data_IF_283017747549
#
_entry.id   IF_283017747549
#
_cell.length_a   1.000
_cell.length_b   1.000
_cell.length_c   1.000
_cell.angle_alpha   90.00
_cell.angle_beta   90.00
_cell.angle_gamma   90.00
#
_symmetry.space_group_name_H-M   'P 1'
#
loop_
_entity.id
_entity.type
_entity.pdbx_description
1 polymer ?
#
# COMPACT_ATOMS: atom_id res chain seq x y z
N UNK A 1 -26.33 -14.61 24.59
CA UNK A 1 -25.58 -13.02 24.57
C UNK A 1 -25.64 -12.76 23.03
N UNK A 2 -26.13 -11.56 23.48
CA UNK A 2 -25.82 -10.39 22.16
C UNK A 2 -24.47 -10.12 22.47
N UNK A 3 -23.39 -10.19 21.75
CA UNK A 3 -22.24 -9.83 21.55
C UNK A 3 -22.51 -8.72 20.55
N UNK A 4 -22.92 -7.36 20.70
CA UNK A 4 -22.92 -5.64 20.08
C UNK A 4 -22.05 -6.36 19.62
N UNK A 5 -21.66 -5.93 18.22
CA UNK A 5 -19.96 -5.95 18.25
C UNK A 5 -19.52 -4.32 18.11
N UNK A 6 -18.72 -4.22 19.12
CA UNK A 6 -18.22 -3.01 19.32
C UNK A 6 -17.61 -2.04 17.62
N UNK A 7 -18.18 -1.43 17.80
CA UNK A 7 -18.34 -0.24 16.83
C UNK A 7 -16.68 -0.26 16.50
N UNK A 8 -16.25 -0.14 15.35
CA UNK A 8 -14.79 -0.22 15.44
C UNK A 8 -14.37 1.51 14.99
N UNK A 9 -14.65 2.11 16.34
CA UNK A 9 -15.01 3.31 16.48
C UNK A 9 -13.68 3.70 17.55
N UNK A 10 -13.12 4.92 17.26
CA UNK A 10 -11.85 5.94 18.19
C UNK A 10 -12.65 7.12 18.21
N UNK A 11 -12.51 7.69 19.66
CA UNK A 11 -12.76 8.87 19.88
C UNK A 11 -11.68 9.71 19.62
N UNK A 12 -11.41 10.62 18.88
CA UNK A 12 -11.18 11.70 18.61
C UNK A 12 -10.87 12.80 18.53
N UNK A 13 -9.76 13.44 19.74
CA UNK A 13 -9.83 14.77 20.76
C UNK A 13 -9.16 15.35 20.05
N UNK A 14 -9.22 16.91 19.48
CA UNK A 14 -8.54 17.69 18.99
C UNK A 14 -7.86 18.02 19.44
N UNK A 15 -6.84 18.92 19.64
CA UNK A 15 -5.55 19.46 20.63
C UNK A 15 -5.94 21.11 20.72
N UNK A 16 -5.80 21.73 21.90
CA UNK A 16 -5.98 23.05 22.10
C UNK A 16 -4.96 24.21 20.97
N UNK A 17 -3.66 23.35 20.62
CA UNK A 17 -3.09 24.08 19.75
C UNK A 17 -2.36 22.65 18.58
N UNK A 18 -1.74 23.51 17.51
CA UNK A 18 -1.21 22.75 16.58
C UNK A 18 0.23 22.28 17.20
N UNK A 19 0.40 20.85 16.92
CA UNK A 19 1.46 20.21 17.53
C UNK A 19 2.55 19.17 16.32
N UNK A 20 3.51 18.65 16.57
CA UNK A 20 4.08 17.44 15.54
C UNK A 20 3.38 16.27 15.65
N UNK A 21 2.51 16.34 16.97
CA UNK A 21 1.28 14.56 16.84
C UNK A 21 0.19 14.94 17.02
N UNK A 22 -0.54 16.28 16.85
CA UNK A 22 -2.01 16.75 17.24
C UNK A 22 -2.42 17.98 16.54
N UNK A 23 -3.48 18.33 16.32
CA UNK A 23 -3.79 19.72 15.41
C UNK A 23 -5.07 20.07 16.29
N UNK A 24 -5.61 20.92 15.70
CA UNK A 24 -6.69 21.98 16.68
C UNK A 24 -8.01 21.46 15.49
N UNK A 25 -9.22 22.09 15.88
CA UNK A 25 -10.41 21.55 15.19
C UNK A 25 -10.27 22.73 14.04
N UNK A 26 -9.79 23.59 13.56
CA UNK A 26 -9.45 25.00 13.25
C UNK A 26 -8.71 24.63 12.26
N UNK A 27 -7.60 23.97 12.14
CA UNK A 27 -6.54 23.20 11.07
C UNK A 27 -7.41 22.32 10.52
N UNK A 28 -8.21 21.52 11.30
CA UNK A 28 -8.72 19.91 10.81
C UNK A 28 -9.67 20.43 9.35
N UNK A 29 -10.35 21.44 10.07
CA UNK A 29 -11.79 22.22 9.23
C UNK A 29 -10.62 22.76 7.39
N UNK A 30 -9.97 23.79 8.16
CA UNK A 30 -9.43 24.10 6.64
C UNK A 30 -8.72 23.01 5.63
N UNK A 31 -8.32 21.73 6.37
CA UNK A 31 -7.82 20.65 5.45
C UNK A 31 -9.26 20.41 4.64
N UNK A 32 -10.19 20.11 5.57
CA UNK A 32 -11.50 19.25 4.82
C UNK A 32 -11.71 20.83 4.26
N UNK A 33 -12.14 21.80 4.46
CA UNK A 33 -12.32 22.29 3.21
C UNK A 33 -11.66 22.66 1.41
N UNK A 34 -10.34 22.67 2.17
CA UNK A 34 -9.05 22.54 1.08
C UNK A 34 -9.58 20.94 0.38
N UNK A 35 -9.80 20.23 0.53
CA UNK A 35 -10.37 18.98 0.18
C UNK A 35 -11.83 18.44 -0.60
N UNK A 36 -12.30 19.82 0.53
CA UNK A 36 -14.08 19.57 -0.88
C UNK A 36 -14.69 18.20 0.12
N UNK A 37 -14.25 17.93 1.39
CA UNK A 37 -14.52 16.98 2.37
C UNK A 37 -15.28 17.43 3.48
N UNK A 38 -15.77 16.82 4.36
CA UNK A 38 -15.91 16.97 5.75
C UNK A 38 -14.68 16.69 6.57
N UNK A 39 -15.05 16.93 8.10
CA UNK A 39 -13.94 16.98 8.81
C UNK A 39 -13.34 15.14 9.08
N UNK A 40 -14.14 14.53 9.23
CA UNK A 40 -14.03 12.60 9.75
C UNK A 40 -13.83 12.38 8.08
N UNK A 41 -13.49 12.97 7.12
CA UNK A 41 -13.50 12.34 5.57
C UNK A 41 -11.90 12.46 5.75
N UNK A 42 -11.89 13.91 6.06
CA UNK A 42 -10.25 14.37 5.80
C UNK A 42 -9.11 13.33 6.88
N UNK A 43 -10.03 13.10 7.97
CA UNK A 43 -9.24 12.19 8.95
C UNK A 43 -8.74 11.28 8.37
N UNK A 44 -9.66 10.09 7.68
CA UNK A 44 -9.88 9.33 7.06
C UNK A 44 -8.97 8.96 6.05
N UNK A 45 -8.70 10.26 4.74
CA UNK A 45 -7.85 10.50 3.78
C UNK A 45 -6.47 10.49 4.83
N UNK A 46 -6.37 11.25 5.90
CA UNK A 46 -4.65 11.54 5.75
C UNK A 46 -4.32 10.26 6.91
N UNK A 47 -5.20 9.57 7.66
CA UNK A 47 -4.92 8.24 7.78
C UNK A 47 -4.60 7.36 6.57
N UNK A 48 -5.18 7.09 5.66
CA UNK A 48 -4.68 6.42 4.57
C UNK A 48 -3.53 6.75 3.80
N UNK A 49 -3.34 8.29 3.40
CA UNK A 49 -2.19 8.46 2.82
C UNK A 49 -0.57 7.87 4.01
N UNK A 50 -0.80 8.11 5.05
CA UNK A 50 -0.09 7.64 6.27
C UNK A 50 -0.09 6.27 6.43
N UNK A 51 -0.96 5.55 6.14
CA UNK A 51 -0.74 4.22 6.05
C UNK A 51 -0.12 3.59 4.75
N UNK A 52 -0.30 4.16 3.20
CA UNK A 52 0.43 4.30 2.14
C UNK A 52 1.95 4.40 2.32
N UNK A 53 2.26 5.38 2.93
CA UNK A 53 3.80 5.57 3.26
C UNK A 53 4.29 4.25 4.18
N UNK A 54 3.21 4.33 5.30
CA UNK A 54 4.17 3.57 6.32
C UNK A 54 4.28 2.08 6.32
N UNK A 55 3.17 1.74 5.73
CA UNK A 55 2.73 -0.02 5.87
C UNK A 55 3.00 -0.20 4.36
N UNK A 56 3.81 -1.94 4.80
CA UNK A 56 4.08 -2.31 3.51
C UNK A 56 2.88 -2.25 2.55
N UNK A 57 2.96 -1.92 1.20
CA UNK A 57 1.86 -2.10 -0.05
C UNK A 57 1.64 -3.34 -0.14
N UNK A 58 2.46 -4.48 -0.24
CA UNK A 58 3.00 -5.74 -0.55
C UNK A 58 3.09 -6.39 0.86
N UNK A 59 2.41 -7.53 0.93
CA UNK A 59 2.77 -8.36 1.67
C UNK A 59 4.79 -8.83 1.32
N UNK A 60 5.29 -8.74 2.79
CA UNK A 60 6.82 -9.24 2.56
C UNK A 60 7.04 -10.49 1.98
N UNK A 61 7.97 -10.38 1.01
CA UNK A 61 8.49 -11.40 0.10
C UNK A 61 8.53 -12.37 0.66
N UNK A 62 8.02 -13.91 0.67
CA UNK A 62 8.78 -15.24 1.36
C UNK A 62 10.42 -15.22 0.95
N UNK A 63 11.01 -14.44 0.36
CA UNK A 63 12.19 -14.57 0.27
C UNK A 63 12.62 -15.34 -0.93
N UNK A 64 13.98 -15.09 -0.96
CA UNK A 64 14.26 -15.99 -2.03
C UNK A 64 13.90 -17.15 -2.37
N UNK A 65 13.32 -18.06 -3.83
CA UNK A 65 13.46 -19.36 -3.85
C UNK A 65 14.61 -20.08 -3.42
N UNK A 66 13.49 -20.95 -2.38
CA UNK A 66 14.36 -22.48 -1.96
C UNK A 66 15.56 -23.22 -2.84
N UNK A 67 16.42 -23.92 -2.87
CA UNK A 67 17.13 -25.08 -4.08
C UNK A 67 15.64 -25.71 -4.30
N UNK A 68 15.27 -26.21 -3.82
CA UNK A 68 14.17 -27.21 -3.86
C UNK A 68 13.09 -26.72 -4.49
N UNK A 69 12.41 -25.46 -4.59
CA UNK A 69 11.56 -24.95 -5.05
C UNK A 69 12.18 -24.47 -6.25
N UNK A 70 12.99 -24.28 -6.44
CA UNK A 70 14.28 -24.24 -7.69
C UNK A 70 14.32 -25.45 -8.73
N UNK A 71 14.64 -26.36 -7.85
CA UNK A 71 14.33 -28.05 -8.59
C UNK A 71 13.31 -28.54 -9.11
N UNK A 72 12.17 -28.06 -8.34
CA UNK A 72 10.29 -28.18 -8.66
C UNK A 72 10.33 -27.52 -10.42
N UNK A 73 10.27 -26.40 -10.22
CA UNK A 73 10.46 -25.55 -11.12
C UNK A 73 11.24 -25.78 -12.48
N UNK A 74 12.16 -26.35 -12.36
CA UNK A 74 13.10 -26.77 -13.54
C UNK A 74 12.74 -28.22 -14.12
N UNK A 75 12.07 -28.95 -13.17
CA UNK A 75 11.28 -29.97 -13.46
C UNK A 75 9.98 -30.39 -13.72
N UNK A 76 9.47 -28.74 -14.00
CA UNK A 76 8.53 -28.79 -14.63
C UNK A 76 8.03 -28.01 -15.89
N UNK A 77 9.37 -26.89 -16.06
CA UNK A 77 9.37 -26.37 -16.88
C UNK A 77 9.84 -26.96 -18.56
N UNK A 78 9.00 -27.19 -19.12
CA UNK A 78 9.32 -27.77 -20.71
C UNK A 78 10.49 -27.59 -20.99
N UNK A 79 11.75 -28.25 -20.81
CA UNK A 79 12.58 -27.70 -21.27
C UNK A 79 12.93 -28.35 -22.81
N UNK A 80 12.14 -27.19 -23.63
CA UNK A 80 12.15 -26.96 -24.73
C UNK A 80 13.51 -26.64 -25.45
N UNK A 81 13.90 -27.39 -26.57
CA UNK A 81 15.15 -26.70 -27.07
C UNK A 81 14.92 -25.47 -27.60
N UNK A 82 15.53 -24.17 -26.97
CA UNK A 82 15.33 -23.39 -27.90
C UNK A 82 16.26 -22.79 -28.87
N UNK A 83 16.26 -22.86 -29.84
CA UNK A 83 16.93 -22.31 -30.85
C UNK A 83 17.28 -21.22 -31.12
N UNK A 84 17.13 -20.06 -30.53
CA UNK A 84 17.27 -18.80 -30.15
C UNK A 84 16.91 -18.44 -28.61
N UNK A 85 17.48 -17.27 -28.23
CA UNK A 85 17.32 -16.60 -27.46
C UNK A 85 16.91 -15.04 -27.94
N UNK A 86 15.65 -14.80 -28.34
CA UNK A 86 16.15 -12.98 -28.84
C UNK A 86 16.49 -12.04 -27.46
N UNK A 87 17.82 -11.55 -27.80
CA UNK A 87 18.18 -11.13 -26.91
C UNK A 87 17.80 -9.34 -26.35
N UNK A 88 16.63 -8.98 -26.87
CA UNK A 88 15.93 -7.78 -26.87
C UNK A 88 14.52 -7.80 -27.72
N UNK A 89 13.71 -7.68 -26.50
CA UNK A 89 12.47 -7.06 -26.71
C UNK A 89 11.76 -6.38 -27.92
N UNK A 90 12.74 -5.18 -28.20
CA UNK A 90 12.58 -4.18 -29.48
C UNK A 90 13.11 -4.54 -30.51
N UNK A 91 12.29 -4.22 -31.15
CA UNK A 91 12.55 -4.55 -32.67
C UNK A 91 14.01 -3.34 -32.79
N UNK A 92 14.95 -3.45 -33.53
CA UNK A 92 16.13 -2.64 -33.59
C UNK A 92 15.33 -1.77 -35.15
N UNK A 93 14.93 -0.75 -35.00
CA UNK A 93 14.56 0.12 -36.00
C UNK A 93 16.00 0.66 -36.52
N UNK A 94 16.48 -0.22 -37.54
CA UNK A 94 17.18 1.15 -38.62
C UNK A 94 17.05 1.98 -38.95
N UNK A 95 17.65 3.01 -39.26
CA UNK A 95 17.36 4.32 -39.20
C UNK A 95 17.82 4.47 -40.76
#
# INVERSE_FOLDING_TARGET
MNTRAAADQIAFRYRSVDSATGVTRETAKRVAERLGVDETQAIHIALHAMAVKLLPQYEADEGPLTAAQVRQIKKRVPQGKKRSVRSSLFEAQLA
#
